data_IF_331088257938
#
_entry.id   IF_331088257938
#
_cell.length_a   1.000
_cell.length_b   1.000
_cell.length_c   1.000
_cell.angle_alpha   90.00
_cell.angle_beta   90.00
_cell.angle_gamma   90.00
#
_symmetry.space_group_name_H-M   'P 1'
#
loop_
_entity.id
_entity.type
_entity.pdbx_description
1 polymer ?
#
# COMPACT_ATOMS: atom_id res chain seq x y z
N UNK A 1 -1.29 11.26 6.30
CA UNK A 1 -1.86 10.19 5.59
C UNK A 1 -2.18 10.53 4.21
N UNK A 2 -2.87 9.46 3.71
CA UNK A 2 -3.19 9.51 2.05
C UNK A 2 -3.69 10.35 1.78
N UNK A 3 -3.65 11.13 0.95
CA UNK A 3 -4.87 12.12 0.65
C UNK A 3 -5.68 11.51 -0.37
N UNK A 4 -7.01 11.80 -0.24
CA UNK A 4 -7.32 11.56 -1.38
C UNK A 4 -7.39 11.56 -2.25
N UNK A 5 -7.53 10.78 -3.25
CA UNK A 5 -7.48 11.30 -4.97
C UNK A 5 -8.88 11.67 -5.48
N UNK A 6 -8.80 12.45 -6.24
CA UNK A 6 -10.29 12.62 -6.95
C UNK A 6 -10.23 12.33 -8.75
N UNK A 7 -9.68 11.15 -8.49
CA UNK A 7 -9.43 10.47 -9.70
C UNK A 7 -9.94 9.72 -9.54
N UNK A 8 -10.50 9.13 -10.97
CA UNK A 8 -11.62 7.91 -10.84
C UNK A 8 -10.75 6.48 -10.70
N UNK A 9 -11.43 5.55 -10.43
CA UNK A 9 -10.96 4.19 -10.24
C UNK A 9 -10.30 3.95 -11.72
N UNK A 10 -9.55 4.05 -11.81
CA UNK A 10 -8.56 2.98 -13.08
C UNK A 10 -8.19 1.71 -13.27
N UNK A 11 -9.07 0.74 -13.57
CA UNK A 11 -9.02 -1.08 -13.36
C UNK A 11 -7.49 -0.97 -13.82
N UNK A 12 -6.49 -1.80 -13.69
CA UNK A 12 -5.80 -2.14 -13.52
C UNK A 12 -5.36 -2.81 -15.38
N UNK A 13 -5.12 -2.05 -15.92
CA UNK A 13 -4.58 -2.82 -17.32
C UNK A 13 -4.17 -4.73 -17.55
N UNK A 14 -5.35 -5.42 -17.76
CA UNK A 14 -5.13 -6.81 -17.79
C UNK A 14 -3.85 -7.35 -18.98
N UNK A 15 -3.49 -6.09 -20.11
CA UNK A 15 -2.70 -6.95 -20.33
C UNK A 15 -1.41 -6.53 -19.69
N UNK A 16 -1.05 -5.90 -18.99
CA UNK A 16 0.33 -5.29 -18.12
C UNK A 16 0.46 -6.66 -16.59
N UNK A 17 -0.42 -7.42 -16.66
CA UNK A 17 -0.49 -8.48 -15.70
C UNK A 17 -0.33 -9.68 -16.62
N UNK A 18 0.43 -10.13 -16.92
CA UNK A 18 0.35 -11.79 -17.39
C UNK A 18 0.33 -12.82 -16.80
N UNK A 19 -0.38 -13.85 -17.26
CA UNK A 19 -1.29 -14.99 -16.32
C UNK A 19 0.37 -15.61 -15.62
N UNK A 20 0.53 -15.86 -14.44
CA UNK A 20 1.20 -16.32 -13.55
C UNK A 20 2.44 -15.27 -12.94
N UNK A 21 2.16 -14.21 -13.36
CA UNK A 21 2.99 -13.42 -13.17
C UNK A 21 2.39 -12.60 -11.27
N UNK A 22 3.28 -12.58 -10.56
CA UNK A 22 2.70 -11.91 -9.14
C UNK A 22 3.07 -10.36 -9.35
N UNK A 23 2.16 -9.76 -8.90
CA UNK A 23 2.08 -8.17 -9.01
C UNK A 23 2.43 -7.79 -7.57
N UNK A 24 3.38 -6.49 -7.70
CA UNK A 24 3.94 -6.08 -6.26
C UNK A 24 3.32 -4.26 -6.44
N UNK A 25 3.14 -3.88 -5.20
CA UNK A 25 3.02 -2.61 -5.37
C UNK A 25 3.50 -1.76 -4.26
N UNK A 26 4.42 -0.65 -3.78
CA UNK A 26 4.92 -0.08 -2.90
C UNK A 26 5.18 0.98 -2.82
N UNK A 27 5.11 1.80 -2.14
CA UNK A 27 5.44 3.30 -1.59
C UNK A 27 5.98 3.15 -0.31
N UNK A 28 7.06 3.97 -0.79
CA UNK A 28 7.91 4.60 0.21
C UNK A 28 7.22 5.69 1.60
N UNK A 29 5.86 6.43 1.17
CA UNK A 29 4.98 6.72 2.18
C UNK A 29 4.87 5.50 3.20
N UNK A 30 4.50 3.88 3.11
CA UNK A 30 4.37 3.63 4.16
C UNK A 30 5.41 3.46 5.22
N UNK A 31 6.48 4.04 5.00
CA UNK A 31 7.42 3.72 6.10
C UNK A 31 7.50 5.08 6.78
N UNK A 32 6.09 5.82 6.46
CA UNK A 32 5.74 7.15 7.47
C UNK A 32 4.85 6.14 8.98
N UNK A 33 4.40 4.98 8.67
CA UNK A 33 3.45 4.33 9.04
C UNK A 33 3.94 3.95 10.71
N UNK A 34 4.21 5.18 11.89
CA UNK A 34 5.13 4.35 12.53
C UNK A 34 4.18 5.04 14.03
N UNK A 35 4.26 4.79 15.20
CA UNK A 35 3.19 5.19 16.39
C UNK A 35 4.47 5.81 17.33
N UNK A 36 4.40 7.26 17.17
CA UNK A 36 5.65 8.05 17.32
C UNK A 36 5.91 8.21 19.06
N UNK A 37 4.68 7.23 20.02
CA UNK A 37 4.97 6.90 21.17
C UNK A 37 5.22 5.94 21.90
N UNK A 38 5.59 5.02 21.03
CA UNK A 38 5.82 3.55 21.33
C UNK A 38 6.78 3.19 20.41
N UNK A 39 7.92 3.57 20.51
CA UNK A 39 9.21 3.42 19.43
C UNK A 39 9.37 1.35 19.59
N UNK A 40 8.70 0.73 20.19
CA UNK A 40 8.92 -0.60 20.50
C UNK A 40 7.31 -1.62 19.82
N UNK A 41 6.66 -0.42 19.33
CA UNK A 41 5.32 -0.95 18.73
C UNK A 41 5.34 -2.03 17.73
N UNK A 42 4.96 -3.09 17.76
CA UNK A 42 4.90 -3.78 16.36
C UNK A 42 4.31 -3.44 15.17
N UNK A 43 3.35 -2.19 15.24
CA UNK A 43 3.35 -1.68 13.69
C UNK A 43 4.39 -0.75 13.61
N UNK A 44 5.51 -1.14 12.62
CA UNK A 44 6.11 -0.43 12.56
C UNK A 44 6.98 -0.14 11.24
N UNK A 45 8.07 0.98 11.00
CA UNK A 45 8.14 0.47 8.93
C UNK A 45 8.90 -0.14 9.32
N UNK A 46 9.89 -0.65 10.23
CA UNK A 46 11.00 -1.98 9.78
C UNK A 46 10.28 -3.10 9.28
N UNK A 47 9.01 -3.16 9.69
CA UNK A 47 8.13 -4.47 9.45
C UNK A 47 8.32 -4.90 7.82
N UNK A 48 8.40 -3.40 6.90
CA UNK A 48 7.61 -3.19 6.00
C UNK A 48 9.61 -3.11 5.13
N UNK A 49 10.34 -2.50 5.45
CA UNK A 49 11.51 -2.71 5.27
C UNK A 49 12.60 -3.77 5.53
N UNK A 50 12.23 -4.30 6.24
CA UNK A 50 13.02 -6.12 6.37
C UNK A 50 12.15 -7.12 5.47
N UNK A 51 11.03 -6.76 5.62
CA UNK A 51 10.27 -8.06 4.54
C UNK A 51 10.35 -7.31 3.03
N UNK A 52 10.82 -5.99 2.88
CA UNK A 52 11.65 -6.05 1.43
C UNK A 52 12.81 -5.98 1.41
N UNK A 53 13.89 -6.34 1.99
CA UNK A 53 14.90 -6.49 1.71
C UNK A 53 15.32 -7.93 1.55
N UNK A 54 14.32 -8.90 2.57
CA UNK A 54 14.61 -10.25 2.24
C UNK A 54 14.23 -10.94 0.86
N UNK A 55 12.50 -9.88 0.34
CA UNK A 55 12.02 -10.24 -0.42
C UNK A 55 13.41 -9.80 -1.75
N UNK A 56 14.07 -9.02 -1.66
CA UNK A 56 15.40 -8.71 -2.40
C UNK A 56 16.54 -9.53 -2.47
N UNK A 57 16.77 -10.10 -1.14
CA UNK A 57 17.52 -10.97 -0.84
C UNK A 57 17.36 -12.38 -2.35
N UNK A 58 16.58 -12.65 -1.74
CA UNK A 58 16.13 -14.03 -2.23
C UNK A 58 15.77 -13.82 -3.90
N UNK A 59 15.73 -12.37 -4.48
CA UNK A 59 15.15 -12.15 -5.85
C UNK A 59 14.11 -12.37 -5.82
N UNK A 60 13.27 -12.11 -5.17
CA UNK A 60 11.51 -12.32 -5.61
C UNK A 60 11.18 -10.80 -6.51
N UNK A 61 11.72 -9.75 -5.62
CA UNK A 61 11.51 -8.21 -6.81
C UNK A 61 11.51 -8.68 -7.92
N UNK A 62 12.79 -9.07 -8.41
CA UNK A 62 13.05 -9.36 -10.14
C UNK A 62 11.45 -10.15 -10.65
N UNK A 63 11.08 -11.59 -9.53
CA UNK A 63 10.13 -11.91 -10.39
C UNK A 63 8.92 -11.60 -10.03
N UNK A 64 8.61 -10.57 -9.59
CA UNK A 64 7.22 -9.60 -9.45
C UNK A 64 7.07 -8.56 -10.83
N UNK A 65 6.04 -8.20 -11.20
CA UNK A 65 5.56 -6.61 -11.78
C UNK A 65 5.34 -6.21 -10.95
N UNK A 66 5.56 -4.98 -11.37
CA UNK A 66 5.92 -3.46 -10.07
C UNK A 66 5.02 -2.58 -10.96
N UNK A 67 4.03 -2.76 -10.07
CA UNK A 67 2.82 -1.35 -10.73
C UNK A 67 2.98 -0.38 -9.80
N UNK A 68 2.63 0.89 -10.21
CA UNK A 68 2.78 2.06 -9.57
C UNK A 68 1.52 2.43 -8.19
N UNK A 69 1.75 3.11 -7.52
CA UNK A 69 1.32 3.11 -6.13
C UNK A 69 0.04 4.26 -6.70
N UNK A 70 -1.04 4.26 -6.16
CA UNK A 70 -1.76 5.17 -6.17
C UNK A 70 -3.09 5.39 -5.07
N UNK A 71 -3.53 6.48 -4.85
CA UNK A 71 -4.09 6.99 -3.42
C UNK A 71 -5.72 6.08 -4.29
N UNK A 72 -6.47 5.62 -3.21
CA UNK A 72 -7.42 5.13 -3.15
C UNK A 72 -8.44 6.32 -2.64
N UNK A 73 -9.44 6.33 -3.99
CA UNK A 73 -10.82 7.05 -3.88
C UNK A 73 -11.41 6.54 -2.55
N UNK A 74 -12.62 7.76 -2.06
CA UNK A 74 -13.43 7.38 -0.90
C UNK A 74 -14.23 6.11 -1.72
N UNK A 75 -15.05 6.39 -2.99
CA UNK A 75 -15.53 4.80 -3.59
C UNK A 75 -15.16 3.70 -2.94
N UNK A 76 -13.72 4.18 -2.99
CA UNK A 76 -13.18 2.44 -3.01
C UNK A 76 -13.26 1.84 -1.40
N UNK A 77 -12.92 2.81 -0.36
CA UNK A 77 -12.33 2.52 0.50
C UNK A 77 -13.94 2.60 1.39
N UNK A 78 -15.38 3.22 0.66
CA UNK A 78 -16.52 2.60 1.27
C UNK A 78 -17.20 1.53 0.86
N UNK A 79 -16.34 1.07 -0.19
CA UNK A 79 -16.87 -0.45 -0.34
C UNK A 79 -16.57 -1.74 0.69
N UNK A 80 -15.85 -1.38 1.56
CA UNK A 80 -15.17 -2.17 3.02
C UNK A 80 -15.14 -1.82 4.16
N UNK A 81 -15.19 0.27 4.28
CA UNK A 81 -15.35 0.49 4.97
C UNK A 81 -16.60 1.87 5.38
N UNK A 82 -17.10 2.06 6.93
CA UNK A 82 -18.14 2.72 7.13
C UNK A 82 -17.64 4.29 6.87
N UNK A 83 -18.20 5.11 6.66
CA UNK A 83 -18.19 6.62 6.65
C UNK A 83 -17.42 7.15 7.68
N UNK A 84 -17.48 6.52 8.62
CA UNK A 84 -17.62 6.89 10.39
C UNK A 84 -15.69 6.76 10.26
N UNK A 85 -15.60 5.19 10.31
CA UNK A 85 -14.46 4.94 10.09
C UNK A 85 -13.02 6.00 9.05
N UNK A 86 -13.50 6.13 7.92
CA UNK A 86 -12.81 6.54 7.00
C UNK A 86 -12.74 8.10 7.49
N UNK A 87 -13.78 8.75 8.32
CA UNK A 87 -13.40 9.98 8.42
C UNK A 87 -12.87 9.65 10.27
N UNK A 88 -12.69 8.60 10.68
CA UNK A 88 -12.27 8.59 11.88
C UNK A 88 -10.20 8.95 11.16
N UNK A 89 -9.91 7.87 10.12
CA UNK A 89 -8.77 7.35 9.89
C UNK A 89 -7.94 8.66 9.34
N UNK A 90 -8.88 9.82 8.82
CA UNK A 90 -8.36 11.22 8.23
C UNK A 90 -7.87 12.04 9.29
N UNK A 91 -8.62 11.56 10.63
CA UNK A 91 -8.36 12.89 11.80
C UNK A 91 -6.46 12.48 12.31
N UNK A 92 -6.42 11.27 12.17
CA UNK A 92 -5.04 10.90 12.42
C UNK A 92 -3.85 11.81 11.68
#
# INVERSE_FOLDING_TARGET
MAKCSSKPFQSIDSKAITRGETSLVYDKAMFLHENPWDSHHIECPERLRRARQRCKELGLLAMCKELPSREAGDEEILRAHSSEHLQETRRV
#
